data_IF_066736604356
#
_entry.id   IF_066736604356
#
_cell.length_a   1.000
_cell.length_b   1.000
_cell.length_c   1.000
_cell.angle_alpha   90.00
_cell.angle_beta   90.00
_cell.angle_gamma   90.00
#
_symmetry.space_group_name_H-M   'P 1'
#
loop_
_entity.id
_entity.type
_entity.pdbx_description
1 polymer ?
#
# COMPACT_ATOMS: atom_id res chain seq x y z
N UNK A 1 -1.78 -14.68 -2.52
CA UNK A 1 -0.56 -13.80 -2.35
C UNK A 1 -0.22 -13.07 -3.49
N UNK A 2 -0.53 -11.85 -3.46
CA UNK A 2 -0.48 -10.82 -4.36
C UNK A 2 0.49 -9.39 -4.51
N UNK A 3 1.45 -9.55 -5.16
CA UNK A 3 2.28 -8.25 -5.12
C UNK A 3 2.17 -6.94 -5.76
N UNK A 4 2.00 -5.93 -5.38
CA UNK A 4 1.55 -4.85 -6.23
C UNK A 4 2.80 -3.76 -6.31
N UNK A 5 3.32 -3.45 -7.20
CA UNK A 5 4.99 -2.46 -7.11
C UNK A 5 4.52 -1.41 -8.07
N UNK A 6 4.58 -0.21 -7.62
CA UNK A 6 4.59 1.23 -8.60
C UNK A 6 5.61 2.12 -8.92
N UNK A 7 6.08 2.77 -9.20
CA UNK A 7 7.07 4.13 -9.48
C UNK A 7 6.32 5.67 -8.73
N UNK A 8 4.78 5.17 -9.30
CA UNK A 8 4.27 6.61 -9.60
C UNK A 8 4.10 6.98 -7.33
N UNK A 9 4.45 7.99 -7.20
CA UNK A 9 4.01 8.51 -5.94
C UNK A 9 2.82 8.93 -5.43
N UNK A 10 2.03 7.88 -4.40
CA UNK A 10 0.52 8.13 -3.59
C UNK A 10 0.27 9.47 -3.34
N UNK A 11 -0.49 9.73 -3.30
CA UNK A 11 -1.13 11.04 -3.22
C UNK A 11 -1.20 10.76 -1.80
N UNK A 12 -1.25 11.82 -0.35
CA UNK A 12 -1.39 11.26 1.22
C UNK A 12 -2.69 10.98 1.67
N UNK A 13 -3.43 12.04 0.93
CA UNK A 13 -5.23 11.43 0.67
C UNK A 13 -5.62 10.50 0.94
N UNK A 14 -5.42 9.85 0.30
CA UNK A 14 -6.23 8.55 -0.67
C UNK A 14 -5.55 6.91 0.07
N UNK A 15 -4.49 7.06 0.20
CA UNK A 15 -3.82 5.65 0.85
C UNK A 15 -5.06 5.42 1.98
N UNK A 16 -5.18 5.95 3.07
CA UNK A 16 -5.77 5.17 4.09
C UNK A 16 -7.66 4.71 4.14
N UNK A 17 -8.34 5.57 2.80
CA UNK A 17 -9.59 5.08 2.78
C UNK A 17 -9.58 4.03 1.78
N UNK A 18 -8.46 3.14 0.91
CA UNK A 18 -8.80 2.68 -0.17
C UNK A 18 -8.59 1.16 1.22
N UNK A 19 -7.91 0.87 1.71
CA UNK A 19 -7.26 0.17 2.71
C UNK A 19 -8.68 0.01 4.14
N UNK A 20 -9.41 0.79 4.50
CA UNK A 20 -10.64 0.85 5.43
C UNK A 20 -11.63 0.31 4.48
N UNK A 21 -12.01 0.49 3.38
CA UNK A 21 -13.26 -0.02 2.80
C UNK A 21 -12.90 -1.29 2.08
N UNK A 22 -12.22 -1.75 1.64
CA UNK A 22 -11.72 -2.85 0.94
C UNK A 22 -11.35 -4.26 1.56
N UNK A 23 -11.49 -4.33 3.14
CA UNK A 23 -11.35 -6.24 3.47
C UNK A 23 -12.11 -6.55 3.60
N UNK A 24 -12.09 -7.70 2.04
CA UNK A 24 -12.83 -8.87 1.57
C UNK A 24 -12.36 -9.99 2.99
N UNK A 25 -13.13 -10.39 3.34
CA UNK A 25 -12.93 -11.40 4.32
C UNK A 25 -12.35 -12.59 4.35
N UNK A 26 -11.49 -12.82 2.87
CA UNK A 26 -10.46 -13.32 2.09
C UNK A 26 -9.15 -12.86 2.80
N UNK A 27 -8.64 -11.69 2.48
CA UNK A 27 -7.66 -11.11 3.05
C UNK A 27 -7.07 -11.17 4.25
N UNK A 28 -6.44 -12.13 4.37
CA UNK A 28 -5.96 -12.37 6.20
C UNK A 28 -4.30 -11.10 6.42
N UNK A 29 -3.66 -11.07 5.61
CA UNK A 29 -2.61 -10.07 5.92
C UNK A 29 -2.53 -8.91 4.55
N UNK A 30 -2.03 -7.73 5.09
CA UNK A 30 -1.59 -7.14 3.94
C UNK A 30 -0.24 -5.99 4.99
N UNK A 31 0.62 -5.77 3.71
CA UNK A 31 1.76 -4.81 4.36
C UNK A 31 2.12 -4.07 2.91
N UNK A 32 2.64 -2.88 3.26
CA UNK A 32 2.82 -1.84 1.79
C UNK A 32 4.15 -1.34 2.89
N UNK A 33 4.55 -0.59 1.57
CA UNK A 33 5.87 0.52 1.62
C UNK A 33 5.27 1.47 0.49
N UNK A 34 5.03 2.76 0.51
CA UNK A 34 4.97 3.73 0.40
C UNK A 34 5.58 4.89 -0.07
N UNK A 35 5.75 5.41 -1.44
CA UNK A 35 6.16 7.12 -1.78
C UNK A 35 4.93 7.70 -1.80
N UNK A 36 5.04 9.18 -0.81
CA UNK A 36 3.89 9.41 -0.34
C UNK A 36 4.86 11.01 -0.98
N UNK A 37 3.89 11.59 -1.94
CA UNK A 37 4.12 12.46 -2.47
C UNK A 37 4.52 14.06 -1.12
N UNK A 38 5.27 14.77 -1.46
CA UNK A 38 5.94 15.69 -0.28
C UNK A 38 6.28 15.14 1.34
N UNK A 39 6.61 13.68 1.34
CA UNK A 39 7.36 12.42 2.44
C UNK A 39 8.52 12.40 1.96
N UNK A 40 9.58 12.58 2.64
CA UNK A 40 11.25 12.20 2.58
C UNK A 40 11.49 10.88 3.34
N UNK A 41 10.04 10.26 3.61
CA UNK A 41 10.84 9.54 4.92
C UNK A 41 9.00 8.28 3.65
N UNK A 42 10.07 6.93 4.11
CA UNK A 42 9.41 5.50 3.47
C UNK A 42 7.90 5.90 4.38
N UNK A 43 6.62 5.58 3.88
CA UNK A 43 5.67 5.17 4.98
C UNK A 43 5.54 3.85 4.78
N UNK A 44 5.21 2.52 6.26
CA UNK A 44 5.91 1.45 5.91
C UNK A 44 3.73 1.25 7.06
N UNK A 45 3.17 0.38 6.04
CA UNK A 45 1.68 0.00 6.68
C UNK A 45 1.96 -1.52 6.91
N UNK A 46 0.72 -2.27 7.66
CA UNK A 46 0.72 -3.26 8.14
C UNK A 46 -0.95 -3.43 8.14
N UNK A 47 -1.60 -4.09 8.00
CA UNK A 47 -2.95 -4.94 7.93
C UNK A 47 -2.83 -6.20 8.43
N UNK A 48 -3.72 -6.66 9.56
CA UNK A 48 -3.92 -7.75 9.92
C UNK A 48 -5.64 -8.10 10.34
N UNK A 49 -6.39 -8.79 9.41
CA UNK A 49 -8.01 -8.18 9.60
C UNK A 49 -8.27 -6.92 9.48
N UNK A 50 -9.24 -6.61 10.67
CA UNK A 50 -9.74 -5.05 10.00
C UNK A 50 -8.51 -4.42 11.05
N UNK A 51 -7.41 -4.71 11.76
CA UNK A 51 -6.35 -3.50 12.28
C UNK A 51 -5.79 -3.31 11.18
N UNK A 52 -5.70 -2.09 11.06
CA UNK A 52 -4.57 -0.95 9.97
C UNK A 52 -3.95 -0.59 10.78
N UNK A 53 -2.53 -0.26 10.73
CA UNK A 53 -1.10 0.23 10.90
C UNK A 53 -0.40 0.96 10.14
N UNK A 54 0.11 2.48 10.21
CA UNK A 54 1.07 2.59 9.27
C UNK A 54 1.95 3.95 10.10
N UNK A 55 2.61 3.35 9.88
CA UNK A 55 3.94 4.98 10.84
C UNK A 55 5.10 5.19 9.48
N UNK A 56 5.92 6.12 9.68
CA UNK A 56 6.78 6.39 8.23
C UNK A 56 7.99 5.31 9.25
N UNK A 57 8.79 4.95 8.33
CA UNK A 57 10.24 4.17 8.57
C UNK A 57 11.28 4.77 8.63
N UNK A 58 11.88 4.85 7.80
CA UNK A 58 13.48 5.85 7.29
C UNK A 58 13.07 6.38 6.45
N UNK A 59 13.91 7.56 6.29
CA UNK A 59 14.33 8.60 4.84
C UNK A 59 14.38 7.85 4.15
N UNK A 60 13.86 8.16 2.76
CA UNK A 60 14.79 7.31 1.43
C UNK A 60 16.14 7.64 1.10
N UNK A 61 16.65 6.77 0.69
CA UNK A 61 18.02 7.04 0.34
C UNK A 61 18.49 7.59 -0.92
N UNK A 62 19.27 8.11 -0.75
CA UNK A 62 19.48 9.38 -2.04
C UNK A 62 19.37 8.83 -3.37
N UNK A 63 20.25 7.32 -4.09
CA UNK A 63 19.83 6.50 -4.71
C UNK A 63 19.03 5.66 -4.77
N UNK A 64 18.12 6.00 -3.84
CA UNK A 64 17.22 4.91 -4.11
C UNK A 64 15.89 5.26 -4.80
N UNK A 65 15.66 4.10 -5.41
CA UNK A 65 14.06 4.20 -6.45
C UNK A 65 12.53 4.40 -4.92
N UNK A 66 12.15 5.85 -4.97
CA UNK A 66 11.15 5.68 -4.71
C UNK A 66 9.83 4.84 -4.86
N UNK A 67 9.61 3.75 -4.33
CA UNK A 67 8.62 2.89 -4.83
C UNK A 67 7.67 2.39 -4.30
N UNK A 68 6.42 2.26 -4.77
CA UNK A 68 5.67 1.63 -3.89
C UNK A 68 5.66 0.11 -3.63
N UNK A 69 5.62 -0.69 -3.11
CA UNK A 69 4.99 -2.30 -3.11
C UNK A 69 3.92 -2.42 -1.75
N UNK A 70 3.35 -3.25 -2.07
CA UNK A 70 2.14 -3.87 -1.57
C UNK A 70 2.28 -5.50 -1.58
N UNK A 71 1.62 -5.74 -1.07
CA UNK A 71 1.49 -7.51 -0.46
C UNK A 71 0.21 -7.72 0.04
N UNK A 72 -0.65 -8.69 -0.62
CA UNK A 72 -1.64 -8.91 -0.15
C UNK A 72 -1.89 -10.59 0.17
N UNK A 73 -2.26 -11.07 1.30
CA UNK A 73 -1.87 -12.32 1.67
C UNK A 73 -3.30 -12.87 2.02
N UNK A 74 -4.42 -13.66 1.51
CA UNK A 74 -5.03 -13.86 1.57
C UNK A 74 -5.42 -15.41 0.80
N UNK A 75 -6.94 -15.74 0.80
CA UNK A 75 -7.46 -17.26 -0.36
C UNK A 75 -8.43 -15.78 -1.21
N UNK A 76 -9.02 -16.76 -2.70
CA UNK A 76 -9.43 -15.52 -3.63
C UNK A 76 -9.79 -14.56 -3.57
N UNK A 77 -7.95 -13.61 -3.44
CA UNK A 77 -7.50 -12.75 -4.41
C UNK A 77 -8.19 -12.40 -5.60
N UNK A 78 -8.73 -11.36 -5.85
CA UNK A 78 -8.97 -10.89 -7.22
C UNK A 78 -8.02 -10.03 -7.22
N UNK A 79 -6.87 -10.20 -8.09
CA UNK A 79 -6.04 -9.49 -8.38
C UNK A 79 -6.24 -8.30 -9.24
N UNK A 80 -7.19 -8.42 -10.53
CA UNK A 80 -7.54 -7.24 -10.93
C UNK A 80 -8.20 -5.86 -9.82
N UNK A 81 -9.18 -6.08 -9.75
CA UNK A 81 -9.83 -5.47 -8.03
C UNK A 81 -8.79 -4.60 -7.55
N UNK A 82 -7.88 -5.17 -6.88
CA UNK A 82 -7.02 -5.37 -6.01
C UNK A 82 -5.63 -3.77 -7.16
N UNK A 83 -4.91 -4.70 -7.68
CA UNK A 83 -4.92 -3.22 -8.69
C UNK A 83 -5.42 -2.31 -9.23
N UNK A 84 -6.49 -2.47 -9.50
CA UNK A 84 -7.60 -1.06 -10.00
C UNK A 84 -7.34 -0.21 -9.11
N UNK A 85 -7.74 -0.62 -7.39
CA UNK A 85 -7.93 0.03 -6.46
C UNK A 85 -6.06 0.47 -6.00
N UNK A 86 -5.41 -0.44 -6.19
CA UNK A 86 -4.20 0.86 -6.55
C UNK A 86 -4.02 1.61 -6.88
N UNK A 87 -4.07 1.55 -8.43
CA UNK A 87 -3.77 2.81 -9.70
C UNK A 87 -4.77 3.33 -8.91
N UNK A 88 -6.00 3.52 -8.59
CA UNK A 88 -6.83 4.49 -8.32
C UNK A 88 -6.30 5.49 -6.89
N UNK A 89 -5.39 5.33 -6.70
CA UNK A 89 -4.60 5.97 -5.20
C UNK A 89 -3.35 6.42 -6.05
N UNK A 90 -2.79 5.70 -7.04
CA UNK A 90 -1.70 6.68 -7.51
C UNK A 90 -1.88 8.27 -8.17
N UNK A 91 -1.09 9.50 -7.90
CA UNK A 91 -1.26 10.11 -8.67
C UNK A 91 -0.82 10.48 -9.90
#
# INVERSE_FOLDING_TARGET
>A
MIFLISDEPYGGEHVARYFTYGTSDDIYRMKGLLSVDGMEERFVFQGVHDIFQGSPDRLWGSDEPRINKIVFIGKNLDAEELKKGFKACLL
#
